data_IF_721081376339
#
_entry.id   IF_721081376339
#
_cell.length_a   1.000
_cell.length_b   1.000
_cell.length_c   1.000
_cell.angle_alpha   90.00
_cell.angle_beta   90.00
_cell.angle_gamma   90.00
#
_symmetry.space_group_name_H-M   'P 1'
#
loop_
_entity.id
_entity.type
_entity.pdbx_description
1 polymer ?
#
# COMPACT_ATOMS: atom_id res chain seq x y z
N UNK A 1 22.25 -7.47 6.25
CA UNK A 1 21.11 -7.27 5.58
C UNK A 1 20.74 -5.61 4.76
N UNK A 2 20.62 -5.15 3.64
CA UNK A 2 20.08 -3.72 3.04
C UNK A 2 18.55 -3.70 3.56
N UNK A 3 18.02 -4.61 3.31
CA UNK A 3 16.79 -4.23 3.96
C UNK A 3 16.05 -5.03 5.01
N UNK A 4 14.57 -4.84 5.76
CA UNK A 4 14.23 -5.33 7.04
C UNK A 4 12.82 -5.34 6.06
N UNK A 5 11.90 -6.20 6.43
CA UNK A 5 10.68 -6.69 5.94
C UNK A 5 9.59 -6.44 7.19
N UNK A 6 8.63 -5.46 7.15
CA UNK A 6 7.51 -5.60 8.53
C UNK A 6 6.14 -6.01 8.08
N UNK A 7 6.19 -7.38 8.47
CA UNK A 7 5.53 -8.02 7.49
C UNK A 7 3.91 -7.97 8.45
N UNK A 8 2.89 -8.03 7.77
CA UNK A 8 1.48 -7.50 8.32
C UNK A 8 0.39 -8.41 7.51
N UNK A 9 -0.41 -9.00 8.32
CA UNK A 9 -1.05 -9.77 7.51
C UNK A 9 -2.07 -9.30 8.38
N UNK A 10 -3.55 -10.04 7.58
CA UNK A 10 -4.81 -9.77 8.69
C UNK A 10 -4.86 -10.76 9.58
N UNK A 11 -5.62 -10.04 10.95
CA UNK A 11 -5.46 -10.86 12.11
C UNK A 11 -5.75 -12.56 12.35
N UNK A 12 -6.74 -13.09 11.29
CA UNK A 12 -7.21 -14.09 10.84
C UNK A 12 -6.34 -14.96 10.67
N UNK A 13 -5.08 -14.81 10.29
CA UNK A 13 -3.84 -15.55 9.28
C UNK A 13 -2.60 -15.35 10.06
N UNK A 14 -2.66 -14.25 10.93
CA UNK A 14 -1.29 -13.69 11.88
C UNK A 14 -0.61 -15.07 12.35
N UNK A 15 -1.52 -16.10 13.15
CA UNK A 15 -0.79 -17.18 13.83
C UNK A 15 -0.68 -18.07 13.04
N UNK A 16 -0.67 -17.92 12.19
CA UNK A 16 -0.39 -19.20 10.79
C UNK A 16 1.26 -19.24 10.13
N UNK A 17 1.88 -17.87 10.67
CA UNK A 17 3.25 -17.69 9.91
C UNK A 17 3.80 -17.34 11.53
N UNK A 18 5.24 -18.22 11.36
CA UNK A 18 6.42 -18.46 11.86
C UNK A 18 7.68 -17.61 11.10
N UNK A 19 8.33 -17.05 11.99
CA UNK A 19 9.75 -16.08 10.85
C UNK A 19 10.75 -16.54 12.12
N UNK A 20 10.51 -17.85 12.62
CA UNK A 20 11.50 -17.95 13.18
C UNK A 20 13.33 -18.23 13.07
N UNK A 21 13.55 -18.42 11.26
CA UNK A 21 14.23 -18.17 10.95
C UNK A 21 14.82 -17.34 9.71
N UNK A 22 13.72 -16.20 10.12
CA UNK A 22 13.99 -15.09 9.62
C UNK A 22 14.13 -14.09 10.52
N UNK A 23 15.34 -14.87 11.66
CA UNK A 23 14.96 -13.26 13.07
C UNK A 23 16.19 -12.15 12.39
N UNK A 24 15.89 -11.13 13.01
CA UNK A 24 16.60 -9.88 12.09
C UNK A 24 16.35 -9.25 10.79
N UNK A 25 15.67 -10.12 10.19
CA UNK A 25 15.30 -9.73 8.75
C UNK A 25 13.53 -9.49 8.29
N UNK A 26 12.57 -10.24 9.30
CA UNK A 26 11.33 -10.20 8.84
C UNK A 26 11.22 -9.83 10.24
N UNK A 27 10.39 -8.93 10.57
CA UNK A 27 9.17 -8.48 11.77
C UNK A 27 7.52 -8.18 11.84
N UNK A 28 6.95 -9.54 11.99
CA UNK A 28 5.47 -9.32 12.65
C UNK A 28 5.69 -8.52 13.33
N UNK A 29 4.74 -7.22 12.41
CA UNK A 29 3.95 -5.95 12.83
C UNK A 29 2.41 -6.32 12.63
N UNK A 30 1.66 -7.46 13.09
CA UNK A 30 0.70 -7.49 12.66
C UNK A 30 -0.58 -6.84 13.61
N UNK A 31 0.31 -7.24 15.02
CA UNK A 31 -0.68 -6.77 15.99
C UNK A 31 -0.21 -5.68 16.38
N UNK A 32 0.75 -4.73 15.63
CA UNK A 32 1.18 -3.31 15.54
C UNK A 32 -0.09 -2.44 16.03
N UNK A 33 -0.81 -1.72 16.64
CA UNK A 33 -1.65 -0.48 16.58
C UNK A 33 -2.05 0.09 15.03
N UNK A 34 -1.23 1.36 15.16
CA UNK A 34 -1.18 1.87 14.13
C UNK A 34 -0.74 2.03 12.91
N UNK A 35 -0.94 1.48 11.98
CA UNK A 35 -0.77 1.13 10.60
C UNK A 35 0.16 2.63 9.92
N UNK A 36 -0.09 3.43 10.33
CA UNK A 36 0.33 4.50 9.55
C UNK A 36 1.24 4.93 10.04
N UNK A 37 2.22 4.71 11.45
CA UNK A 37 3.70 4.24 11.90
C UNK A 37 3.96 3.93 11.18
N UNK A 38 3.43 2.28 10.51
CA UNK A 38 4.37 1.79 9.29
C UNK A 38 4.69 1.99 8.45
N UNK A 39 3.93 2.62 7.82
CA UNK A 39 3.84 3.83 6.26
C UNK A 39 4.76 4.90 6.50
N UNK A 40 5.00 5.84 7.69
CA UNK A 40 6.05 6.21 7.46
C UNK A 40 7.21 6.03 7.79
N UNK A 41 7.17 4.76 8.51
CA UNK A 41 8.82 4.61 8.38
C UNK A 41 9.29 3.57 7.32
N UNK A 42 8.40 3.07 6.70
CA UNK A 42 8.51 1.92 5.25
C UNK A 42 9.28 2.60 4.11
N UNK A 43 9.85 2.20 3.34
CA UNK A 43 10.42 2.88 1.96
C UNK A 43 9.77 2.93 0.64
N UNK A 44 8.68 1.32 0.71
CA UNK A 44 8.61 0.63 -0.15
C UNK A 44 7.53 -0.06 0.58
N UNK A 45 6.26 0.06 0.08
CA UNK A 45 5.01 -0.38 0.29
C UNK A 45 4.74 -2.11 -0.73
N UNK A 46 4.78 -3.20 -0.43
CA UNK A 46 4.42 -4.55 -1.26
C UNK A 46 2.47 -4.95 -0.41
N UNK A 47 2.00 -4.98 -1.47
CA UNK A 47 0.35 -5.14 -1.29
C UNK A 47 0.25 -6.33 -2.34
N UNK A 48 -1.11 -6.49 -2.06
CA UNK A 48 -1.95 -7.46 -3.47
C UNK A 48 -3.07 -6.48 -3.77
N UNK A 49 -4.84 -7.02 -3.25
CA UNK A 49 -5.57 -6.50 -3.52
C UNK A 49 -6.35 -5.21 -2.78
N UNK A 50 -5.33 -5.50 -1.55
CA UNK A 50 -5.70 -4.76 -0.58
C UNK A 50 -5.96 -3.09 -0.96
N UNK A 51 -6.95 -2.44 -0.18
CA UNK A 51 -7.50 -1.27 -0.01
C UNK A 51 -6.10 0.06 0.79
N UNK A 52 -5.06 -1.06 0.88
CA UNK A 52 -4.35 -0.27 2.03
C UNK A 52 -3.57 0.62 1.01
N UNK A 53 -3.32 0.59 -0.27
CA UNK A 53 -2.16 1.27 -1.26
C UNK A 53 -2.61 2.89 -1.23
N UNK A 54 -4.02 3.23 -0.68
CA UNK A 54 -4.71 4.12 -1.19
C UNK A 54 -4.00 5.54 0.25
N UNK A 55 -4.27 4.91 1.21
CA UNK A 55 -3.54 5.38 2.12
C UNK A 55 -2.52 6.17 2.47
N UNK A 56 -1.34 4.76 1.37
CA UNK A 56 0.08 4.95 1.12
C UNK A 56 0.38 5.81 0.69
N UNK A 57 -0.54 5.72 -1.23
CA UNK A 57 -0.30 6.79 -1.94
C UNK A 57 -0.30 7.92 -1.35
N UNK A 58 -1.19 8.45 -0.70
CA UNK A 58 -0.58 9.65 -0.13
C UNK A 58 0.86 10.62 0.48
N UNK A 59 1.46 9.62 0.52
CA UNK A 59 3.16 9.34 1.10
C UNK A 59 3.94 9.77 -0.30
N UNK A 60 3.52 9.68 -1.35
CA UNK A 60 4.40 9.54 -3.10
C UNK A 60 4.94 8.72 -2.57
N UNK A 61 5.29 7.46 -2.27
CA UNK A 61 6.48 6.51 -1.69
C UNK A 61 6.66 5.29 -3.05
N UNK A 62 7.21 4.08 -3.08
CA UNK A 62 6.93 2.98 -4.44
C UNK A 62 6.00 2.33 -3.31
N UNK A 63 5.30 1.50 -4.56
CA UNK A 63 4.19 0.49 -4.48
C UNK A 63 4.44 -0.45 -5.46
N UNK A 64 4.44 -1.47 -4.79
CA UNK A 64 4.56 -2.54 -5.18
C UNK A 64 3.65 -3.54 -5.20
N UNK A 65 2.85 -4.05 -6.56
CA UNK A 65 1.41 -5.15 -6.75
C UNK A 65 1.75 -6.30 -6.71
N UNK A 66 2.07 -7.29 -5.52
CA UNK A 66 2.21 -8.68 -5.87
C UNK A 66 0.78 -9.65 -6.45
N UNK A 67 0.50 -9.56 -7.55
CA UNK A 67 -0.80 -10.11 -8.18
C UNK A 67 -0.68 -11.29 -8.48
N UNK A 68 -0.29 -12.77 -7.79
CA UNK A 68 0.66 -13.84 -8.62
C UNK A 68 -0.93 -14.93 -8.94
N UNK A 69 -1.87 -14.44 -8.31
CA UNK A 69 -3.29 -14.96 -8.70
C UNK A 69 -4.42 -14.27 -9.89
N UNK A 70 -3.84 -13.33 -10.29
CA UNK A 70 -4.24 -11.85 -11.41
C UNK A 70 -5.18 -12.45 -12.26
N UNK A 71 -5.23 -13.38 -12.51
CA UNK A 71 -6.09 -14.47 -13.55
C UNK A 71 -6.87 -14.84 -13.22
N UNK A 72 -7.30 -15.49 -12.38
CA UNK A 72 -8.11 -16.30 -11.43
C UNK A 72 -8.66 -14.75 -10.28
N UNK A 73 -8.25 -13.92 -10.06
CA UNK A 73 -9.10 -13.04 -9.47
C UNK A 73 -9.81 -12.34 -10.26
N UNK A 74 -9.71 -12.04 -11.31
CA UNK A 74 -10.55 -11.06 -13.01
C UNK A 74 -11.92 -12.21 -13.01
N UNK A 75 -11.31 -13.46 -12.99
CA UNK A 75 -12.62 -14.20 -13.38
C UNK A 75 -13.67 -15.01 -12.30
N UNK A 76 -12.93 -14.89 -11.44
CA UNK A 76 -13.68 -15.40 -9.76
C UNK A 76 -14.53 -14.73 -8.56
N UNK A 77 -13.75 -13.31 -8.00
CA UNK A 77 -14.13 -12.83 -7.10
C UNK A 77 -15.21 -11.78 -7.08
N UNK A 78 -13.94 -10.59 -7.30
CA UNK A 78 -15.31 -9.12 -7.55
C UNK A 78 -13.92 -8.18 -8.92
N UNK A 79 -14.61 -7.64 -9.63
CA UNK A 79 -14.25 -7.05 -10.30
C UNK A 79 -13.81 -5.47 -9.82
N UNK A 80 -12.81 -5.33 -10.16
CA UNK A 80 -11.79 -3.85 -9.92
C UNK A 80 -12.86 -2.92 -10.36
N UNK A 81 -12.95 -1.69 -9.23
CA UNK A 81 -13.63 -0.69 -9.20
C UNK A 81 -12.81 0.26 -10.43
N UNK A 82 -12.27 0.30 -10.65
CA UNK A 82 -11.10 0.54 -11.87
C UNK A 82 -10.14 -0.72 -12.76
N UNK A 83 -9.72 0.22 -13.82
CA UNK A 83 -8.45 -0.74 -14.48
C UNK A 83 -7.33 -0.87 -13.70
N UNK A 84 -6.87 -1.94 -13.54
CA UNK A 84 -5.88 -2.29 -13.00
C UNK A 84 -4.59 -1.33 -13.63
N UNK A 85 -4.80 -1.29 -14.66
CA UNK A 85 -3.60 -0.22 -15.49
C UNK A 85 -3.79 1.27 -14.74
N UNK A 86 -4.05 1.74 -14.05
CA UNK A 86 -4.52 2.98 -12.95
C UNK A 86 -3.97 2.81 -12.09
N UNK A 87 -3.85 1.74 -11.57
CA UNK A 87 -2.74 1.33 -10.34
C UNK A 87 -1.36 2.03 -9.97
N UNK A 88 -1.14 2.66 -9.29
CA UNK A 88 0.17 3.97 -8.77
C UNK A 88 1.59 3.19 -8.94
N UNK A 89 1.75 1.85 -9.21
CA UNK A 89 2.95 1.16 -9.06
C UNK A 89 2.72 -0.30 -9.97
N UNK A 90 3.93 -0.72 -9.80
CA UNK A 90 4.38 -1.66 -10.70
C UNK A 90 3.74 -3.03 -10.54
N UNK A 91 3.30 -3.91 -11.26
CA UNK A 91 2.76 -5.79 -10.85
C UNK A 91 3.45 -6.17 -11.61
N UNK A 92 3.71 -7.07 -10.54
CA UNK A 92 4.20 -8.10 -10.48
C UNK A 92 3.49 -9.57 -10.53
N UNK A 93 3.37 -10.27 -11.21
CA UNK A 93 2.99 -11.66 -11.31
C UNK A 93 3.72 -12.70 -10.83
N UNK A 94 4.99 -12.89 -11.12
CA UNK A 94 5.91 -14.02 -10.57
C UNK A 94 6.84 -13.27 -9.56
N UNK A 95 6.70 -14.82 -8.68
CA UNK A 95 7.74 -14.19 -7.49
C UNK A 95 9.30 -14.02 -7.65
N UNK A 96 9.49 -14.62 -8.92
CA UNK A 96 11.66 -14.76 -9.40
C UNK A 96 11.84 -13.35 -9.66
N UNK A 97 10.29 -12.51 -10.11
CA UNK A 97 10.82 -10.85 -10.71
C UNK A 97 10.88 -9.97 -8.73
N UNK A 98 10.59 -9.86 -8.26
CA UNK A 98 10.01 -9.50 -6.31
C UNK A 98 11.69 -8.85 -5.70
N UNK A 99 12.90 -9.75 -6.40
CA UNK A 99 13.63 -9.35 -5.62
C UNK A 99 14.45 -8.05 -6.53
N UNK A 100 14.32 -8.26 -7.59
CA UNK A 100 14.53 -6.90 -8.70
C UNK A 100 13.91 -5.66 -8.95
N UNK A 101 12.63 -5.98 -8.91
CA UNK A 101 11.58 -5.18 -9.12
C UNK A 101 11.75 -4.12 -7.27
N UNK A 102 12.15 -4.69 -6.19
CA UNK A 102 12.28 -4.53 -5.15
C UNK A 102 13.24 -3.35 -5.25
N UNK A 103 14.48 -3.96 -5.07
CA UNK A 103 15.78 -2.65 -6.05
C UNK A 103 15.16 -1.87 -6.92
N UNK A 104 15.15 -1.79 -7.70
CA UNK A 104 14.45 -0.88 -9.14
C UNK A 104 13.11 0.29 -8.08
N UNK A 105 12.82 -0.34 -7.46
CA UNK A 105 11.41 0.25 -6.74
C UNK A 105 12.20 1.09 -6.45
N UNK A 106 13.50 0.90 -5.37
CA UNK A 106 14.06 2.01 -4.18
C UNK A 106 14.72 2.87 -4.96
N UNK A 107 15.76 2.16 -5.74
CA UNK A 107 16.82 2.81 -6.14
C UNK A 107 16.58 4.02 -7.07
N UNK A 108 15.26 3.58 -8.27
CA UNK A 108 14.82 4.23 -9.58
C UNK A 108 13.67 4.94 -9.51
N UNK A 109 12.81 5.04 -8.13
CA UNK A 109 11.09 5.35 -7.74
C UNK A 109 11.53 6.72 -8.30
N UNK A 110 10.27 7.46 -9.33
CA UNK A 110 9.72 8.29 -9.79
C UNK A 110 8.27 8.75 -9.50
N UNK A 111 8.21 9.89 -9.29
CA UNK A 111 6.41 9.94 -8.68
C UNK A 111 5.92 10.54 -9.70
N UNK A 112 5.22 9.89 -11.27
CA UNK A 112 5.39 10.29 -12.41
C UNK A 112 3.82 10.77 -12.46
N UNK A 113 3.12 10.60 -13.90
CA UNK A 113 2.00 11.28 -14.13
C UNK A 113 1.00 10.28 -13.63
N UNK A 114 1.28 9.01 -14.09
CA UNK A 114 0.12 8.46 -13.77
C UNK A 114 -0.51 8.07 -12.03
N UNK A 115 0.76 8.07 -11.43
CA UNK A 115 0.96 8.45 -9.80
C UNK A 115 0.00 9.81 -9.54
N UNK A 116 0.84 10.35 -9.81
CA UNK A 116 -0.08 11.98 -9.83
C UNK A 116 -1.40 11.84 -10.35
N UNK A 117 -1.79 11.27 -10.88
CA UNK A 117 -3.49 10.96 -12.02
C UNK A 117 -4.37 10.53 -10.62
N UNK A 118 -3.57 8.93 -10.48
CA UNK A 118 -4.20 8.19 -9.00
C UNK A 118 -4.48 8.87 -7.75
N UNK A 119 -3.43 9.77 -7.52
CA UNK A 119 -3.58 10.85 -6.12
C UNK A 119 -4.78 11.82 -6.45
N UNK A 120 -4.82 12.57 -7.53
CA UNK A 120 -5.83 13.26 -7.41
C UNK A 120 -6.85 12.44 -7.96
N UNK A 121 -7.35 11.72 -8.47
CA UNK A 121 -8.26 10.96 -8.36
C UNK A 121 -8.85 10.84 -6.72
N UNK A 122 -8.24 10.01 -6.24
CA UNK A 122 -8.81 9.10 -4.94
C UNK A 122 -8.32 10.04 -3.79
N UNK A 123 -7.02 10.93 -3.92
CA UNK A 123 -6.59 11.39 -2.86
C UNK A 123 -7.07 12.84 -2.70
N UNK A 124 -6.99 13.56 -3.53
CA UNK A 124 -6.77 14.87 -3.66
C UNK A 124 -7.42 16.12 -2.35
N UNK A 125 -8.21 15.66 -1.54
CA UNK A 125 -8.27 15.95 -0.19
C UNK A 125 -7.94 15.48 1.00
N UNK A 126 -6.85 15.09 0.55
CA UNK A 126 -6.30 14.94 1.61
C UNK A 126 -4.14 15.45 1.78
N UNK A 127 -5.07 16.54 2.76
CA UNK A 127 -4.12 17.38 3.06
C UNK A 127 -3.99 17.92 4.68
N UNK A 128 -4.42 16.84 4.72
CA UNK A 128 -3.89 17.10 6.32
C UNK A 128 -5.20 17.50 7.82
N UNK A 129 -6.03 18.27 6.65
CA UNK A 129 -7.53 19.45 7.19
C UNK A 129 -8.63 18.66 7.14
N UNK A 130 -9.09 17.46 6.79
CA UNK A 130 -9.66 16.70 6.48
C UNK A 130 -11.04 16.18 7.55
N UNK A 131 -10.46 16.08 8.77
CA UNK A 131 -11.44 16.15 10.13
C UNK A 131 -11.32 17.93 10.38
N UNK A 132 -10.75 18.56 10.40
CA UNK A 132 -11.38 20.23 10.63
C UNK A 132 -12.29 20.25 9.51
N UNK A 133 -12.41 20.06 8.56
CA UNK A 133 -13.44 20.34 7.23
C UNK A 133 -14.42 20.04 7.50
N UNK A 134 -14.48 18.28 8.13
CA UNK A 134 -16.21 17.37 8.82
C UNK A 134 -16.52 18.25 9.90
N UNK A 135 -15.16 18.89 10.88
CA UNK A 135 -16.08 19.29 12.44
C UNK A 135 -17.00 20.94 12.15
N UNK A 136 -16.03 21.92 11.37
CA UNK A 136 -16.40 22.72 10.93
C UNK A 136 -17.71 22.89 10.01
N UNK A 137 -18.15 21.84 9.15
CA UNK A 137 -19.07 21.47 8.59
C UNK A 137 -20.33 21.14 9.54
N UNK A 138 -20.06 19.95 10.15
CA UNK A 138 -21.13 19.64 10.99
C UNK A 138 -21.30 20.21 12.24
N UNK A 139 -20.66 20.70 13.17
CA UNK A 139 -20.89 21.54 14.51
C UNK A 139 -20.74 23.00 14.43
N UNK A 140 -20.21 23.60 13.22
CA UNK A 140 -20.14 25.34 13.22
C UNK A 140 -20.54 25.62 11.82
N UNK A 141 -21.61 24.84 11.14
CA UNK A 141 -22.87 25.40 10.14
C UNK A 141 -21.52 25.78 8.70
N UNK A 142 -20.18 26.06 8.90
CA UNK A 142 -19.66 26.69 8.30
C UNK A 142 -19.58 26.06 6.64
N UNK A 143 -20.12 26.31 4.84
CA UNK A 143 -19.94 25.70 4.15
C UNK A 143 -18.37 25.81 3.84
N UNK A 144 -17.65 24.63 3.22
CA UNK A 144 -16.41 24.25 2.88
C UNK A 144 -16.73 24.81 1.25
#
# INVERSE_FOLDING_TARGET
DEYVILFRVHYLVASKFSFDDYEGFIYNVSSYDDINHLYLIADLLITDYSSVFFDYGILKKPILFYMYDLEDYKDSIRGFYFGIDKLPGRIITEEKELPDAIRDSIDNFVYDEKYREFNETFSNREDGQASRRFVDWVFRGKKG
#
